data_IF_563370410089
#
_entry.id   IF_563370410089
#
_cell.length_a   1.000
_cell.length_b   1.000
_cell.length_c   1.000
_cell.angle_alpha   90.00
_cell.angle_beta   90.00
_cell.angle_gamma   90.00
#
_symmetry.space_group_name_H-M   'P 1'
#
loop_
_entity.id
_entity.type
_entity.pdbx_description
1 polymer ?
#
# COMPACT_ATOMS: atom_id res chain seq x y z
N UNK A 1 -44.66 -20.44 25.61
CA UNK A 1 -45.28 -21.25 24.13
C UNK A 1 -45.23 -19.89 23.29
N UNK A 2 -44.69 -20.52 21.95
CA UNK A 2 -44.44 -19.87 20.92
C UNK A 2 -44.73 -18.39 19.93
N UNK A 3 -44.22 -17.92 19.69
CA UNK A 3 -43.58 -17.56 18.29
C UNK A 3 -44.80 -16.63 17.48
N UNK A 4 -44.86 -15.39 17.55
CA UNK A 4 -45.50 -14.48 16.31
C UNK A 4 -44.29 -13.23 15.80
N UNK A 5 -43.53 -13.82 14.94
CA UNK A 5 -43.41 -12.54 13.63
C UNK A 5 -43.64 -11.21 14.02
N UNK A 6 -42.07 -10.10 13.99
CA UNK A 6 -41.59 -10.14 12.67
C UNK A 6 -42.19 -10.05 11.34
N UNK A 7 -42.44 -9.05 10.95
CA UNK A 7 -42.95 -8.62 9.52
C UNK A 7 -43.90 -7.31 9.50
N UNK A 8 -42.64 -6.34 9.98
CA UNK A 8 -43.48 -5.15 9.00
C UNK A 8 -41.76 -3.96 8.88
N UNK A 9 -40.96 -4.59 8.19
CA UNK A 9 -39.82 -4.01 7.64
C UNK A 9 -39.23 -4.62 6.45
N UNK A 10 -40.48 -3.31 5.42
CA UNK A 10 -40.43 -3.25 3.98
C UNK A 10 -41.06 -2.53 3.37
N UNK A 11 -41.73 -1.55 3.80
CA UNK A 11 -42.60 -0.51 2.60
C UNK A 11 -41.87 0.79 2.37
N UNK A 12 -40.64 0.42 2.62
CA UNK A 12 -39.61 2.44 1.98
C UNK A 12 -38.92 2.13 0.83
N UNK A 13 -39.38 1.09 0.03
CA UNK A 13 -38.34 0.99 -1.56
C UNK A 13 -38.96 1.53 -2.73
N UNK A 14 -39.80 2.35 -2.70
CA UNK A 14 -40.88 2.70 -4.00
C UNK A 14 -40.93 3.88 -4.15
N UNK A 15 -40.29 4.49 -3.45
CA UNK A 15 -39.84 6.27 -4.34
C UNK A 15 -39.01 5.93 -5.22
N UNK A 16 -39.59 5.95 -6.24
CA UNK A 16 -39.18 6.08 -7.70
C UNK A 16 -38.37 7.34 -8.18
N UNK A 17 -36.80 7.53 -8.59
CA UNK A 17 -36.61 8.62 -9.48
C UNK A 17 -36.86 9.07 -10.08
N UNK A 18 -38.31 9.71 -10.57
CA UNK A 18 -38.84 10.72 -11.05
C UNK A 18 -37.33 11.51 -11.88
N UNK A 19 -36.80 10.90 -13.11
CA UNK A 19 -35.64 11.42 -13.85
C UNK A 19 -36.31 12.85 -14.92
N UNK A 20 -36.33 14.18 -14.06
CA UNK A 20 -36.91 15.16 -15.04
C UNK A 20 -35.35 15.45 -16.10
N UNK A 21 -36.27 15.26 -17.67
CA UNK A 21 -35.68 15.36 -18.30
C UNK A 21 -35.09 17.28 -18.40
N UNK A 22 -33.86 17.43 -18.77
CA UNK A 22 -33.63 18.70 -18.63
C UNK A 22 -33.79 19.15 -20.10
N UNK A 23 -34.82 20.42 -20.27
CA UNK A 23 -34.81 20.96 -21.02
C UNK A 23 -33.53 21.59 -21.49
N UNK A 24 -33.43 21.84 -22.86
CA UNK A 24 -31.94 21.91 -23.31
C UNK A 24 -32.20 23.70 -23.07
N UNK A 25 -30.84 24.07 -22.25
CA UNK A 25 -30.67 25.32 -21.99
C UNK A 25 -29.57 25.82 -23.26
N UNK A 26 -30.44 27.34 -24.09
CA UNK A 26 -29.44 28.04 -24.86
C UNK A 26 -28.41 27.52 -24.20
N UNK A 27 -27.33 27.47 -26.09
CA UNK A 27 -25.91 27.12 -25.64
C UNK A 27 -25.35 28.63 -24.59
N UNK A 28 -24.45 28.86 -23.45
CA UNK A 28 -23.88 29.52 -22.62
C UNK A 28 -22.41 29.61 -23.66
N UNK A 29 -22.52 31.29 -23.87
CA UNK A 29 -21.66 31.51 -24.46
C UNK A 29 -20.06 30.87 -23.97
N UNK A 30 -18.85 30.47 -24.67
CA UNK A 30 -18.13 29.88 -24.04
C UNK A 30 -16.81 30.89 -23.93
N UNK A 31 -17.13 30.51 -22.35
CA UNK A 31 -16.66 31.31 -21.41
C UNK A 31 -15.09 30.96 -21.67
N UNK A 32 -14.36 31.61 -22.65
CA UNK A 32 -12.48 31.06 -22.26
C UNK A 32 -12.31 31.20 -21.06
N UNK A 33 -12.17 29.72 -20.34
CA UNK A 33 -11.32 29.25 -18.93
C UNK A 33 -9.96 29.39 -19.34
N UNK A 34 -9.05 30.68 -19.22
CA UNK A 34 -7.33 30.44 -19.33
C UNK A 34 -7.08 29.38 -19.10
N UNK A 35 -6.18 28.68 -19.53
CA UNK A 35 -5.63 27.57 -18.98
C UNK A 35 -5.09 27.47 -17.72
N UNK A 36 -6.12 27.07 -16.53
CA UNK A 36 -5.78 26.53 -15.42
C UNK A 36 -4.45 26.35 -15.08
N UNK A 37 -3.32 27.33 -14.86
CA UNK A 37 -1.82 26.97 -14.40
C UNK A 37 -1.90 26.06 -13.04
N UNK A 38 -1.06 25.11 -13.34
CA UNK A 38 -1.37 23.93 -12.43
C UNK A 38 -0.24 24.07 -11.33
N UNK A 39 -1.02 24.27 -10.03
CA UNK A 39 -0.56 24.53 -8.56
C UNK A 39 0.76 23.63 -8.65
N UNK A 40 1.41 23.99 -7.69
CA UNK A 40 2.10 22.88 -7.20
C UNK A 40 1.39 21.47 -6.22
N UNK A 41 0.57 21.89 -5.50
CA UNK A 41 -0.56 21.24 -5.35
C UNK A 41 -1.11 20.06 -6.09
N UNK A 42 -1.59 20.62 -7.28
CA UNK A 42 -2.45 19.97 -8.10
C UNK A 42 -1.00 19.08 -8.86
N UNK A 43 -0.31 19.32 -8.78
CA UNK A 43 1.34 18.46 -9.11
C UNK A 43 1.73 17.24 -8.52
N UNK A 44 2.00 17.19 -7.24
CA UNK A 44 1.77 16.61 -6.61
C UNK A 44 0.84 15.27 -6.44
N UNK A 45 -0.64 15.75 -6.55
CA UNK A 45 -1.89 15.35 -6.23
C UNK A 45 -1.57 14.71 -7.98
N UNK A 46 -1.48 14.64 -8.86
CA UNK A 46 -1.48 14.18 -10.23
C UNK A 46 0.08 13.24 -10.18
N UNK A 47 1.15 13.27 -9.11
CA UNK A 47 1.77 12.58 -8.60
C UNK A 47 2.00 11.26 -8.03
N UNK A 48 0.86 11.87 -7.08
CA UNK A 48 0.26 10.65 -6.02
C UNK A 48 -0.59 9.77 -7.04
N UNK A 49 -1.46 10.05 -8.05
CA UNK A 49 -2.26 9.28 -8.75
C UNK A 49 -1.64 8.60 -9.91
N UNK A 50 -0.83 9.03 -10.55
CA UNK A 50 -0.02 8.27 -11.39
C UNK A 50 0.66 7.44 -11.04
N UNK A 51 1.51 7.57 -9.34
CA UNK A 51 2.14 6.26 -8.72
C UNK A 51 1.81 5.54 -8.47
N UNK A 52 0.41 5.87 -8.33
CA UNK A 52 -0.89 4.48 -8.10
C UNK A 52 -1.12 3.59 -8.82
N UNK A 53 -1.27 4.16 -9.96
CA UNK A 53 -1.35 3.38 -10.73
C UNK A 53 -0.33 2.52 -11.76
N UNK A 54 0.95 2.51 -10.98
CA UNK A 54 2.12 2.18 -11.43
C UNK A 54 2.26 1.00 -11.07
N UNK A 55 2.88 -0.30 -11.94
CA UNK A 55 3.38 -1.29 -11.31
C UNK A 55 4.21 -1.30 -10.44
N UNK A 56 4.15 -2.51 -9.30
CA UNK A 56 5.78 -2.62 -8.48
C UNK A 56 6.98 -1.90 -8.76
N UNK A 57 7.29 -2.57 -9.69
CA UNK A 57 8.57 -2.48 -10.50
C UNK A 57 8.65 -1.32 -11.08
N UNK A 58 7.79 -0.46 -12.42
CA UNK A 58 7.57 0.82 -12.40
C UNK A 58 7.32 1.72 -11.43
N UNK A 59 7.00 1.88 -9.98
CA UNK A 59 7.00 2.63 -8.78
C UNK A 59 8.24 2.70 -8.44
N UNK A 60 8.82 1.56 -8.39
CA UNK A 60 10.27 0.63 -7.64
C UNK A 60 11.21 2.11 -8.43
N UNK A 61 11.65 2.06 -10.00
CA UNK A 61 12.52 2.94 -10.88
C UNK A 61 12.15 4.30 -10.80
N UNK A 62 11.01 4.91 -10.67
CA UNK A 62 10.47 6.05 -10.97
C UNK A 62 10.63 7.04 -9.68
N UNK A 63 10.88 5.67 -8.06
CA UNK A 63 11.44 6.16 -6.68
C UNK A 63 12.97 6.35 -6.64
N UNK A 64 13.15 5.02 -7.34
CA UNK A 64 15.51 5.73 -7.34
C UNK A 64 15.55 6.86 -8.28
N UNK A 65 14.58 6.99 -9.51
CA UNK A 65 14.97 8.34 -10.21
C UNK A 65 15.16 9.73 -9.50
N UNK A 66 13.73 9.32 -8.59
CA UNK A 66 13.33 10.69 -7.95
C UNK A 66 14.66 11.37 -6.80
N UNK A 67 14.69 9.92 -6.02
CA UNK A 67 15.58 9.59 -4.75
C UNK A 67 16.48 10.58 -5.40
N UNK A 68 17.30 9.98 -6.49
CA UNK A 68 18.90 10.24 -7.22
C UNK A 68 18.32 11.80 -7.72
N UNK A 69 17.65 12.11 -8.02
CA UNK A 69 17.14 13.57 -8.63
C UNK A 69 17.54 14.48 -7.55
N UNK A 70 16.65 14.30 -6.17
CA UNK A 70 16.65 14.99 -4.63
C UNK A 70 18.04 15.08 -4.35
N UNK A 71 18.97 14.68 -4.46
CA UNK A 71 20.10 14.17 -4.10
C UNK A 71 21.01 14.82 -5.05
N UNK A 72 21.05 15.25 -6.28
CA UNK A 72 21.43 15.95 -7.03
C UNK A 72 21.18 17.40 -6.99
N UNK A 73 19.95 17.99 -6.80
CA UNK A 73 19.40 19.11 -6.96
C UNK A 73 18.40 19.01 -6.04
N UNK A 74 18.22 19.27 -4.52
CA UNK A 74 17.67 19.58 -3.10
C UNK A 74 16.14 20.42 -3.63
N UNK A 75 14.83 20.18 -3.71
CA UNK A 75 14.17 21.24 -3.74
C UNK A 75 12.88 20.75 -2.85
N UNK A 76 12.06 21.29 -2.57
CA UNK A 76 10.92 20.89 -2.04
C UNK A 76 9.69 20.23 -2.59
N UNK A 77 9.57 20.62 -3.78
CA UNK A 77 8.81 19.30 -4.74
C UNK A 77 9.56 17.96 -4.99
N UNK A 78 10.40 17.78 -4.86
CA UNK A 78 11.21 16.32 -4.98
C UNK A 78 10.80 15.79 -3.81
N UNK A 79 11.15 16.72 -2.26
CA UNK A 79 10.98 16.22 -0.72
C UNK A 79 9.32 15.70 -0.78
N UNK A 80 8.48 16.49 -1.07
CA UNK A 80 6.99 16.03 -1.31
C UNK A 80 7.03 14.90 -1.92
N UNK A 81 7.39 14.88 -3.27
CA UNK A 81 6.78 13.83 -4.02
C UNK A 81 7.77 12.36 -3.56
N UNK A 82 9.23 12.45 -2.80
CA UNK A 82 9.44 11.26 -2.26
C UNK A 82 8.52 10.94 -0.84
N UNK A 83 8.12 11.98 0.07
CA UNK A 83 7.12 11.40 0.87
C UNK A 83 5.66 11.01 0.63
N UNK A 84 5.40 11.09 -0.85
CA UNK A 84 4.21 10.29 -0.97
C UNK A 84 4.52 9.08 -1.91
N UNK A 85 5.31 9.34 -2.58
CA UNK A 85 6.30 8.01 -3.34
C UNK A 85 6.31 6.59 -2.30
N UNK A 86 6.88 6.79 -1.56
CA UNK A 86 7.16 6.30 -0.01
C UNK A 86 6.19 5.50 0.43
N UNK A 87 5.18 6.03 0.40
CA UNK A 87 3.94 5.35 0.76
C UNK A 87 3.41 3.95 -0.17
N UNK A 88 3.68 4.21 -1.48
CA UNK A 88 3.51 3.73 -2.52
C UNK A 88 4.86 2.27 -2.96
N UNK A 89 6.14 2.83 -2.74
CA UNK A 89 7.21 1.81 -2.60
C UNK A 89 8.31 2.43 -2.07
N UNK A 90 8.79 0.82 -1.16
CA UNK A 90 10.11 1.13 -0.25
C UNK A 90 11.19 1.96 -0.80
N UNK A 91 11.33 1.52 -2.10
CA UNK A 91 12.60 2.26 -2.46
C UNK A 91 12.69 3.81 -2.26
N UNK A 92 11.85 4.44 -2.26
CA UNK A 92 12.06 6.04 -2.05
C UNK A 92 11.90 6.42 -1.10
N UNK A 93 13.40 5.82 -0.77
CA UNK A 93 14.49 6.63 0.43
C UNK A 93 13.75 5.80 1.18
N UNK A 94 14.64 5.92 2.67
CA UNK A 94 14.14 5.76 4.03
C UNK A 94 13.45 6.35 4.79
N UNK A 95 11.89 5.94 5.89
CA UNK A 95 11.28 6.37 6.40
C UNK A 95 11.90 7.23 7.26
N UNK A 96 12.83 7.34 7.95
CA UNK A 96 13.22 7.96 9.31
C UNK A 96 13.74 8.84 8.24
N UNK A 97 14.36 8.92 7.86
CA UNK A 97 14.90 10.37 6.70
C UNK A 97 14.23 10.97 6.10
N UNK A 98 12.78 10.43 5.54
CA UNK A 98 11.94 11.40 4.96
C UNK A 98 11.41 11.83 6.00
N UNK A 99 11.11 11.50 6.87
CA UNK A 99 9.98 12.31 7.98
C UNK A 99 10.58 13.24 9.05
N UNK A 100 12.16 13.36 8.85
CA UNK A 100 13.18 14.32 9.29
C UNK A 100 13.11 15.68 8.46
N UNK A 101 13.42 15.14 6.60
CA UNK A 101 13.56 15.96 5.83
C UNK A 101 12.25 17.07 5.69
N UNK A 102 11.10 16.13 5.82
CA UNK A 102 9.96 17.09 6.30
C UNK A 102 9.55 17.94 7.09
N UNK A 103 10.03 17.04 8.47
CA UNK A 103 9.71 17.90 10.03
C UNK A 103 10.92 19.25 10.13
N UNK A 104 11.82 19.15 9.26
CA UNK A 104 12.53 20.40 9.14
C UNK A 104 12.73 21.44 8.04
N UNK A 105 10.85 21.27 7.05
CA UNK A 105 11.05 22.22 6.32
C UNK A 105 10.38 23.67 6.90
N UNK A 106 10.38 24.86 6.60
CA UNK A 106 10.32 26.02 7.14
C UNK A 106 8.69 26.24 7.34
N UNK A 107 7.74 26.61 8.33
CA UNK A 107 6.54 26.97 7.58
C UNK A 107 5.99 27.39 6.54
N UNK A 108 6.68 28.27 6.59
CA UNK A 108 6.46 29.37 5.22
C UNK A 108 6.83 28.72 3.47
N UNK A 109 6.87 27.16 4.00
CA UNK A 109 7.49 26.80 2.67
C UNK A 109 6.33 25.65 2.10
N UNK A 110 5.01 25.84 2.94
CA UNK A 110 4.08 25.04 2.35
C UNK A 110 2.73 26.38 2.17
N UNK A 111 2.69 27.42 1.15
CA UNK A 111 1.94 28.24 1.38
C UNK A 111 0.17 27.85 1.76
N UNK A 112 0.12 26.77 1.02
CA UNK A 112 -1.45 26.55 0.66
C UNK A 112 -1.85 25.55 2.18
N UNK A 113 -2.66 26.16 3.19
CA UNK A 113 -3.57 25.11 3.76
C UNK A 113 -3.64 23.63 2.88
N UNK A 114 -4.47 23.58 1.96
CA UNK A 114 -4.53 21.88 1.25
C UNK A 114 -3.58 21.25 1.55
N UNK A 115 -1.82 21.80 0.90
CA UNK A 115 -0.78 21.45 0.79
C UNK A 115 -0.65 20.53 2.60
N UNK A 116 -0.70 21.47 2.93
CA UNK A 116 -0.45 21.31 4.49
C UNK A 116 -0.88 20.11 5.03
N UNK A 117 -2.23 20.12 4.93
CA UNK A 117 -2.83 19.08 5.42
C UNK A 117 -2.45 17.73 4.47
N UNK A 118 -2.40 17.89 3.37
CA UNK A 118 -1.96 16.64 2.76
C UNK A 118 -1.06 16.09 3.30
N UNK A 119 0.49 17.21 2.99
CA UNK A 119 1.61 16.63 3.98
C UNK A 119 1.83 16.19 5.21
N UNK A 120 0.66 16.40 6.18
CA UNK A 120 0.80 16.13 7.23
C UNK A 120 -0.26 14.61 7.74
N UNK A 121 -0.87 14.85 6.61
CA UNK A 121 -1.69 13.45 6.11
C UNK A 121 -0.47 12.24 6.03
N UNK A 122 -0.05 12.85 5.26
CA UNK A 122 0.96 11.49 4.70
C UNK A 122 2.29 11.16 5.59
N UNK A 123 2.57 12.51 6.24
CA UNK A 123 3.77 12.32 7.24
C UNK A 123 2.61 10.88 8.58
N UNK A 124 2.11 11.12 8.72
CA UNK A 124 1.40 10.57 9.95
C UNK A 124 1.27 9.08 9.09
N UNK A 125 0.59 8.82 7.76
CA UNK A 125 1.25 7.44 7.20
C UNK A 125 2.12 6.96 7.25
N UNK A 126 3.31 7.61 6.92
CA UNK A 126 4.50 7.02 7.17
C UNK A 126 5.15 6.50 8.40
N UNK A 127 4.24 7.43 9.56
CA UNK A 127 5.12 7.31 10.91
C UNK A 127 3.86 5.66 11.27
N UNK A 128 2.54 5.54 10.80
CA UNK A 128 2.24 4.86 11.03
C UNK A 128 2.92 3.32 10.35
N UNK A 129 3.35 3.29 9.43
CA UNK A 129 3.61 2.04 8.66
C UNK A 129 5.18 1.67 9.17
N UNK A 130 6.03 2.93 9.86
CA UNK A 130 7.13 2.98 10.11
C UNK A 130 6.69 1.97 11.44
N UNK A 131 6.04 2.34 12.71
CA UNK A 131 5.64 1.38 13.89
C UNK A 131 5.14 -0.07 13.18
N UNK A 132 4.45 -0.13 12.52
CA UNK A 132 3.88 -1.51 11.79
C UNK A 132 5.35 -2.24 11.56
N UNK A 133 6.31 -1.40 10.76
CA UNK A 133 7.53 -2.49 10.65
C UNK A 133 8.30 -2.79 11.48
N UNK A 134 8.82 -1.66 12.49
CA UNK A 134 9.33 -1.84 13.79
C UNK A 134 8.81 -3.13 15.11
N UNK A 135 7.53 -3.05 14.20
CA UNK A 135 6.65 -3.84 15.79
C UNK A 135 7.00 -5.59 14.58
N UNK A 136 7.07 -5.61 13.50
CA UNK A 136 7.05 -6.45 12.60
C UNK A 136 8.62 -7.14 12.73
N UNK A 137 9.60 -6.33 13.20
CA UNK A 137 10.97 -6.79 13.23
C UNK A 137 10.71 -7.72 14.43
N UNK A 138 10.67 -6.82 15.39
CA UNK A 138 10.44 -7.37 16.87
C UNK A 138 9.81 -8.83 17.13
N UNK A 139 8.86 -8.92 16.03
CA UNK A 139 8.05 -10.29 16.59
C UNK A 139 8.87 -10.91 15.70
N UNK A 140 9.26 -10.89 14.36
CA UNK A 140 10.48 -11.69 13.94
C UNK A 140 11.78 -12.06 14.88
N UNK A 141 12.38 -11.04 15.33
CA UNK A 141 13.13 -11.64 16.30
C UNK A 141 13.04 -12.20 17.70
N UNK A 142 12.01 -11.94 17.94
CA UNK A 142 11.08 -12.86 18.95
C UNK A 142 10.81 -14.60 18.78
N UNK A 143 10.31 -14.30 17.49
CA UNK A 143 10.41 -16.04 16.67
C UNK A 143 11.62 -17.00 16.52
N UNK A 144 12.62 -15.97 16.15
CA UNK A 144 13.58 -16.73 16.54
C UNK A 144 14.67 -16.98 17.95
N UNK A 145 14.25 -16.44 18.77
CA UNK A 145 14.80 -16.38 19.70
C UNK A 145 13.98 -17.72 20.94
N UNK A 146 12.96 -17.32 20.41
CA UNK A 146 11.76 -18.40 21.12
C UNK A 146 11.92 -19.75 20.47
N UNK A 147 12.19 -20.11 18.91
CA UNK A 147 12.62 -21.24 18.76
C UNK A 147 13.80 -21.78 19.76
N UNK A 148 13.10 -22.76 19.95
CA UNK A 148 14.30 -23.96 21.14
C UNK A 148 15.49 -24.08 20.71
N UNK A 149 16.36 -24.58 20.85
CA UNK A 149 17.60 -25.10 20.77
C UNK A 149 17.98 -26.65 20.32
N UNK A 150 16.36 -26.91 20.01
CA UNK A 150 16.14 -28.72 19.47
C UNK A 150 16.49 -28.75 18.18
N UNK A 151 16.65 -27.50 17.05
CA UNK A 151 17.32 -27.64 16.04
C UNK A 151 18.93 -27.23 16.07
N UNK A 152 19.55 -27.45 17.18
CA UNK A 152 21.05 -27.07 17.10
C UNK A 152 22.32 -27.90 17.22
N UNK A 153 21.41 -29.15 17.69
CA UNK A 153 22.07 -30.42 17.86
C UNK A 153 22.40 -31.27 16.76
N UNK A 154 22.79 -30.70 15.30
CA UNK A 154 23.08 -31.02 14.18
C UNK A 154 24.43 -30.58 13.51
N UNK A 155 24.92 -29.49 14.07
CA UNK A 155 26.36 -28.84 13.28
C UNK A 155 27.28 -29.11 14.39
N UNK A 156 27.79 -30.19 14.38
CA UNK A 156 29.40 -30.16 14.54
C UNK A 156 29.39 -32.19 13.72
N UNK A 157 30.68 -32.25 12.89
CA UNK A 157 31.02 -33.09 12.03
C UNK A 157 30.16 -33.43 10.39
N UNK A 158 31.00 -33.35 9.61
CA UNK A 158 31.37 -33.44 8.22
C UNK A 158 30.13 -33.45 7.52
N UNK A 159 29.69 -33.11 6.15
CA UNK A 159 29.07 -32.91 5.03
C UNK A 159 28.47 -34.42 5.15
N UNK A 160 27.07 -34.92 4.64
CA UNK A 160 27.02 -35.00 3.28
C UNK A 160 25.90 -34.52 2.64
N UNK A 161 25.58 -34.19 1.09
CA UNK A 161 24.70 -33.87 0.46
C UNK A 161 23.29 -34.54 0.40
N UNK A 162 23.20 -35.75 1.12
CA UNK A 162 22.22 -36.18 1.53
C UNK A 162 20.98 -35.80 2.46
N UNK A 163 21.36 -34.97 3.29
CA UNK A 163 20.17 -34.42 4.06
C UNK A 163 19.51 -33.60 3.13
N UNK A 164 20.27 -33.02 2.07
CA UNK A 164 19.27 -31.91 1.36
C UNK A 164 18.14 -32.52 0.15
N UNK A 165 18.92 -33.66 -0.40
CA UNK A 165 18.08 -34.34 -1.54
C UNK A 165 16.95 -35.32 0.05
N UNK A 166 17.75 -35.49 0.91
CA UNK A 166 16.06 -36.13 1.63
C UNK A 166 15.34 -34.93 1.83
N UNK A 167 15.54 -34.02 2.65
CA UNK A 167 14.79 -32.59 2.87
C UNK A 167 13.84 -32.59 1.14
N UNK A 168 14.32 -32.09 0.30
CA UNK A 168 13.65 -32.02 -0.97
C UNK A 168 12.90 -33.21 -1.06
N UNK A 169 12.98 -34.36 -0.72
CA UNK A 169 12.12 -35.37 -1.27
C UNK A 169 10.66 -35.53 -0.23
N UNK A 170 11.03 -34.83 0.82
CA UNK A 170 10.13 -35.00 1.88
C UNK A 170 8.85 -33.61 1.50
N UNK A 171 9.66 -32.42 1.26
CA UNK A 171 9.01 -31.58 0.47
C UNK A 171 7.79 -32.00 -0.73
N UNK A 172 8.50 -32.77 -1.77
CA UNK A 172 7.94 -33.16 -2.57
C UNK A 172 6.63 -34.21 -2.45
N UNK A 173 7.01 -34.80 -1.24
CA UNK A 173 5.92 -35.59 -0.82
C UNK A 173 4.76 -35.19 0.15
N UNK A 174 4.69 -33.83 0.78
CA UNK A 174 4.08 -33.25 1.25
C UNK A 174 3.21 -32.60 0.33
N UNK A 175 3.92 -31.63 -0.62
CA UNK A 175 2.97 -31.50 -1.92
C UNK A 175 2.33 -32.38 -2.62
N UNK A 176 2.68 -33.42 -2.89
CA UNK A 176 2.10 -34.48 -3.61
C UNK A 176 0.85 -35.06 -2.54
N UNK A 177 1.02 -34.90 -1.47
CA UNK A 177 -0.07 -35.80 -0.70
C UNK A 177 -1.20 -34.39 -0.59
N UNK A 178 -0.83 -33.30 -0.83
CA UNK A 178 -1.80 -31.88 -0.60
C UNK A 178 -2.32 -32.14 -1.73
N UNK A 179 -1.93 -32.23 -2.87
CA UNK A 179 -2.64 -32.08 -4.43
C UNK A 179 -3.80 -33.59 -4.48
N UNK A 180 -3.38 -34.17 -3.82
CA UNK A 180 -3.94 -36.02 -3.46
C UNK A 180 -5.42 -35.24 -2.27
N UNK A 181 -4.80 -34.62 -1.64
CA UNK A 181 -5.95 -34.36 -0.80
C UNK A 181 -7.24 -33.20 -1.78
N UNK A 182 -6.48 -32.53 -2.20
CA UNK A 182 -7.53 -31.81 -3.26
C UNK A 182 -8.04 -32.11 -4.46
N UNK A 183 -7.68 -33.42 -4.80
CA UNK A 183 -7.98 -33.91 -5.82
C UNK A 183 -9.47 -35.05 -5.45
N UNK A 184 -8.85 -35.76 -4.36
CA UNK A 184 -9.98 -36.41 -3.19
C UNK A 184 -11.39 -35.35 -2.53
N UNK A 185 -10.76 -34.04 -2.51
CA UNK A 185 -11.99 -33.33 -1.65
C UNK A 185 -12.67 -32.50 -3.38
N UNK A 186 -12.61 -32.74 -4.17
CA UNK A 186 -13.23 -32.56 -5.48
C UNK A 186 -14.34 -33.80 -6.20
N UNK A 187 -14.41 -34.81 -5.80
CA UNK A 187 -14.81 -35.79 -6.12
C UNK A 187 -16.55 -36.36 -5.65
N UNK A 188 -16.60 -35.47 -4.28
CA UNK A 188 -17.94 -35.79 -4.09
C UNK A 188 -18.81 -34.78 -4.15
N UNK A 189 -19.53 -34.52 -5.92
CA UNK A 189 -20.35 -33.62 -6.38
C UNK A 189 -20.89 -34.91 -7.10
N UNK A 190 -21.61 -35.69 -6.33
CA UNK A 190 -22.81 -36.48 -7.09
C UNK A 190 -24.34 -36.27 -6.39
#
# INVERSE_FOLDING_TARGET
MMKSKLAVLSVALLTGCAQMEPQPSPPTPECYTPPKVASEFDRLLAFAAKTAELTPAARAEQCKALVKQNKEAPNLTNRLQILVGRVFSDTCGDIAKILDDVGNLPPAALPDEAMKQFVTTQTATLKQIQGYSKKLGNLERKQRTAQPAEAKERSDVGTPKTDETRLLREKLEAIRSMEKQLDESGGDAK
#
